data_IF_400650980187
#
_entry.id   IF_400650980187
#
_cell.length_a   1.000
_cell.length_b   1.000
_cell.length_c   1.000
_cell.angle_alpha   90.00
_cell.angle_beta   90.00
_cell.angle_gamma   90.00
#
_symmetry.space_group_name_H-M   'P 1'
#
loop_
_entity.id
_entity.type
_entity.pdbx_description
1 polymer ?
#
# COMPACT_ATOMS: atom_id res chain seq x y z
N UNK A 1 4.39 -15.91 -6.27
CA UNK A 1 4.79 -14.68 -5.90
C UNK A 1 3.30 -14.41 -5.11
N UNK A 2 3.84 -14.32 -3.89
CA UNK A 2 2.64 -14.04 -2.46
C UNK A 2 1.91 -12.72 -2.48
N UNK A 3 2.84 -11.38 -2.89
CA UNK A 3 2.45 -10.81 -3.29
C UNK A 3 2.06 -9.77 -4.59
N UNK A 4 2.06 -10.80 -5.23
CA UNK A 4 1.34 -9.95 -7.16
C UNK A 4 2.66 -9.30 -7.71
N UNK A 5 3.94 -8.64 -7.08
CA UNK A 5 4.72 -8.20 -7.54
C UNK A 5 5.93 -8.73 -8.33
N UNK A 6 6.46 -8.38 -9.37
CA UNK A 6 7.86 -8.95 -10.05
C UNK A 6 9.05 -9.07 -8.78
N UNK A 7 9.50 -10.39 -9.11
CA UNK A 7 10.74 -10.68 -8.28
C UNK A 7 11.52 -9.48 -8.43
N UNK A 8 12.16 -9.18 -10.05
CA UNK A 8 13.50 -8.41 -9.38
C UNK A 8 13.01 -7.11 -9.35
N UNK A 9 11.52 -6.47 -8.87
CA UNK A 9 11.44 -5.05 -8.05
C UNK A 9 11.56 -5.24 -6.75
N UNK A 10 11.24 -6.52 -6.37
CA UNK A 10 11.26 -6.89 -5.02
C UNK A 10 12.70 -6.59 -3.89
N UNK A 11 13.36 -7.23 -5.27
CA UNK A 11 14.98 -7.71 -4.83
C UNK A 11 15.75 -5.51 -5.24
N UNK A 12 15.17 -4.93 -6.17
CA UNK A 12 15.81 -3.86 -6.57
C UNK A 12 14.93 -2.65 -5.52
N UNK A 13 13.61 -2.76 -4.66
CA UNK A 13 13.20 -2.18 -3.49
C UNK A 13 13.98 -2.56 -2.33
N UNK A 14 14.31 -3.61 -1.92
CA UNK A 14 14.87 -4.46 -0.96
C UNK A 14 16.20 -4.29 -0.69
N UNK A 15 17.13 -3.99 -1.75
CA UNK A 15 18.04 -3.68 -1.49
C UNK A 15 19.11 -2.04 -1.41
N UNK A 16 17.87 -1.38 -1.81
CA UNK A 16 18.02 -0.10 -1.90
C UNK A 16 18.48 1.05 -0.53
N UNK A 17 19.50 1.99 -1.05
CA UNK A 17 19.88 2.35 -0.21
C UNK A 17 19.22 3.67 -0.02
N UNK A 18 17.99 3.69 -0.55
CA UNK A 18 17.04 5.30 -0.13
C UNK A 18 16.39 5.23 1.44
N UNK A 19 16.52 6.10 1.98
CA UNK A 19 15.68 5.97 3.64
C UNK A 19 14.62 5.58 3.15
N UNK A 20 13.48 5.31 4.21
CA UNK A 20 12.27 4.77 4.65
C UNK A 20 11.46 5.73 3.79
N UNK A 21 11.31 7.10 4.51
CA UNK A 21 10.19 8.09 3.41
C UNK A 21 10.45 7.83 2.30
N UNK A 22 11.55 8.26 1.37
CA UNK A 22 11.69 7.64 0.17
C UNK A 22 10.91 6.49 -0.43
N UNK A 23 11.49 5.30 -0.07
CA UNK A 23 11.35 4.28 -0.19
C UNK A 23 9.89 3.59 -0.32
N UNK A 24 9.12 4.33 0.77
CA UNK A 24 7.92 4.45 0.79
C UNK A 24 6.83 4.73 -0.10
N UNK A 25 7.43 5.88 -0.98
CA UNK A 25 6.29 6.62 -1.97
C UNK A 25 6.65 6.06 -3.28
N UNK A 26 7.16 4.80 -3.65
CA UNK A 26 8.31 4.07 -4.82
C UNK A 26 6.62 2.96 -5.13
N UNK A 27 6.39 3.22 -6.36
CA UNK A 27 5.43 2.06 -7.36
C UNK A 27 5.98 0.84 -6.95
N UNK A 28 7.03 -0.01 -6.63
CA UNK A 28 6.73 -1.52 -5.96
C UNK A 28 6.84 -1.36 -4.99
N UNK A 29 6.54 -0.44 -3.99
CA UNK A 29 6.13 -0.60 -2.58
C UNK A 29 4.68 -0.20 -2.38
N UNK A 30 4.41 0.67 -3.20
CA UNK A 30 2.67 1.01 -3.50
C UNK A 30 2.13 -0.21 -3.92
N UNK A 31 2.63 -1.06 -5.11
CA UNK A 31 1.83 -2.20 -4.95
C UNK A 31 1.54 -2.71 -4.66
N UNK A 32 2.58 -3.52 -3.40
CA UNK A 32 2.23 -4.75 -2.30
C UNK A 32 1.36 -4.11 -1.29
N UNK A 33 1.78 -3.10 -0.87
CA UNK A 33 1.22 -2.39 0.43
C UNK A 33 0.06 -1.25 -0.45
N UNK A 34 -0.74 -2.06 -0.90
CA UNK A 34 -1.48 -1.66 -1.61
C UNK A 34 -2.84 -0.96 -0.99
N UNK A 35 -4.17 -0.40 -0.82
CA UNK A 35 -4.92 -0.06 -0.08
C UNK A 35 -5.83 -1.33 0.14
N UNK A 36 -6.20 -2.33 -0.76
CA UNK A 36 -7.02 -3.49 -0.67
C UNK A 36 -5.57 -4.11 0.29
N UNK A 37 -4.33 -4.14 0.34
CA UNK A 37 -3.77 -5.81 1.37
C UNK A 37 -3.96 -4.32 2.49
N UNK A 38 -3.90 -3.27 2.81
CA UNK A 38 -3.93 -2.24 4.54
C UNK A 38 -5.38 -3.15 4.86
N UNK A 39 -6.92 -2.59 3.60
CA UNK A 39 -7.71 -3.25 4.20
C UNK A 39 -8.08 -4.46 4.63
N UNK A 40 -7.47 -5.90 4.04
CA UNK A 40 -7.40 -6.77 4.71
C UNK A 40 -6.83 -7.25 5.74
N UNK A 41 -5.52 -6.12 6.09
CA UNK A 41 -4.67 -6.29 7.47
C UNK A 41 -5.44 -5.14 8.57
N UNK A 42 -6.46 -4.82 8.43
CA UNK A 42 -7.95 -4.58 9.18
C UNK A 42 -7.77 -2.99 9.21
N UNK A 43 -7.16 -2.02 8.83
CA UNK A 43 -7.26 -0.29 8.52
C UNK A 43 -8.58 -0.35 7.61
N UNK A 44 -9.19 0.41 8.19
CA UNK A 44 -10.27 1.36 7.82
C UNK A 44 -9.67 2.79 7.17
N UNK A 45 -10.78 2.91 5.50
CA UNK A 45 -10.74 3.95 4.95
C UNK A 45 -10.95 5.16 5.80
N UNK A 46 -10.98 5.79 5.92
CA UNK A 46 -10.91 7.28 6.22
C UNK A 46 -11.92 7.98 5.25
N UNK A 47 -11.39 7.84 3.91
CA UNK A 47 -13.20 8.33 3.13
C UNK A 47 -14.47 7.75 3.53
N UNK A 48 -14.18 5.70 3.43
CA UNK A 48 -15.70 5.85 3.08
C UNK A 48 -16.15 5.80 4.27
N UNK A 49 -15.33 5.74 5.84
CA UNK A 49 -16.18 6.36 6.89
C UNK A 49 -16.96 7.79 7.08
N UNK A 50 -16.17 8.87 5.91
CA UNK A 50 -16.64 10.10 6.01
C UNK A 50 -18.12 10.22 5.41
N UNK A 51 -18.03 9.35 4.11
CA UNK A 51 -19.15 9.21 2.94
C UNK A 51 -20.32 8.52 3.82
N UNK A 52 -19.94 7.68 4.64
CA UNK A 52 -21.07 7.12 5.76
C UNK A 52 -21.71 8.15 6.63
N UNK A 53 -20.74 8.61 7.16
CA UNK A 53 -21.32 10.07 8.13
C UNK A 53 -22.34 10.69 7.17
N UNK A 54 -21.54 11.55 5.94
CA UNK A 54 -21.90 12.50 5.64
C UNK A 54 -23.32 12.43 4.65
N UNK A 55 -23.28 11.60 4.25
CA UNK A 55 -24.23 10.77 3.23
C UNK A 55 -24.92 9.70 3.87
N UNK A 56 -25.24 9.38 4.76
CA UNK A 56 -26.32 8.11 4.44
C UNK A 56 -27.83 8.03 3.63
N UNK A 57 -28.22 7.18 3.70
CA UNK A 57 -29.26 7.35 2.48
C UNK A 57 -30.57 7.15 3.28
#
# INVERSE_FOLDING_TARGET
MRQGVHVQAAVAFGITSKGPWRSSKTPGINQVLSLEFLKSEGLYSLRDGWIKLYYPE
#
